data_IF_104170582934
#
_entry.id   IF_104170582934
#
_cell.length_a   1.000
_cell.length_b   1.000
_cell.length_c   1.000
_cell.angle_alpha   90.00
_cell.angle_beta   90.00
_cell.angle_gamma   90.00
#
_symmetry.space_group_name_H-M   'P 1'
#
loop_
_entity.id
_entity.type
_entity.pdbx_description
1 polymer ?
#
# COMPACT_ATOMS: atom_id res chain seq x y z
N UNK A 1 33.54 23.33 1.34
CA UNK A 1 33.11 23.20 0.22
C UNK A 1 32.09 22.34 -0.24
N UNK A 2 30.96 21.62 0.27
CA UNK A 2 29.55 22.28 0.08
C UNK A 2 29.50 21.32 -1.44
N UNK A 3 28.96 19.86 -0.95
CA UNK A 3 28.37 18.83 -1.69
C UNK A 3 27.33 18.28 -1.04
N UNK A 4 26.43 19.23 -0.47
CA UNK A 4 25.32 18.01 0.20
C UNK A 4 23.94 18.65 -0.05
N UNK A 5 23.85 20.16 -0.95
CA UNK A 5 22.67 20.64 -1.51
C UNK A 5 21.66 19.68 -2.81
N UNK A 6 21.99 18.91 -3.47
CA UNK A 6 22.02 18.82 -4.55
C UNK A 6 21.16 17.56 -4.59
N UNK A 7 21.27 16.67 -3.45
CA UNK A 7 20.62 15.19 -3.15
C UNK A 7 19.62 15.92 -2.33
N UNK A 8 18.76 16.59 -1.81
CA UNK A 8 18.27 17.34 -0.77
C UNK A 8 17.35 17.64 -1.84
N UNK A 9 17.55 18.41 -3.00
CA UNK A 9 16.54 18.80 -3.88
C UNK A 9 15.31 18.15 -4.78
N UNK A 10 16.26 16.96 -4.94
CA UNK A 10 16.06 16.12 -5.73
C UNK A 10 14.87 15.04 -5.34
N UNK A 11 15.16 14.47 -4.50
CA UNK A 11 15.06 13.58 -3.48
C UNK A 11 13.60 13.73 -3.08
N UNK A 12 13.07 15.45 -2.58
CA UNK A 12 11.92 16.77 -1.76
C UNK A 12 11.04 16.49 -3.41
N UNK A 13 11.43 16.49 -4.12
CA UNK A 13 10.92 16.74 -5.38
C UNK A 13 10.24 15.47 -5.84
N UNK A 14 11.13 13.64 -6.07
CA UNK A 14 10.49 12.60 -6.11
C UNK A 14 9.61 12.17 -5.06
N UNK A 15 9.44 12.64 -3.23
CA UNK A 15 9.11 12.02 -3.14
C UNK A 15 7.22 12.69 -3.18
N UNK A 16 7.33 14.15 -3.51
CA UNK A 16 6.40 15.03 -3.87
C UNK A 16 5.58 14.86 -5.33
N UNK A 17 6.22 14.12 -6.11
CA UNK A 17 5.68 13.54 -7.65
C UNK A 17 5.27 12.55 -6.84
N UNK A 18 5.87 11.67 -5.92
CA UNK A 18 5.23 9.91 -5.98
C UNK A 18 3.69 10.05 -5.21
N UNK A 19 3.58 11.16 -4.32
CA UNK A 19 2.40 11.10 -3.58
C UNK A 19 1.05 12.74 -4.22
N UNK A 20 1.62 13.25 -5.00
CA UNK A 20 0.82 14.40 -5.60
C UNK A 20 0.64 14.04 -6.43
N UNK A 21 -0.68 13.50 -6.45
CA UNK A 21 -1.46 13.22 -7.92
C UNK A 21 -1.39 14.92 -8.07
N UNK A 22 -0.66 15.16 -9.81
CA UNK A 22 -0.85 16.64 -10.03
C UNK A 22 -2.49 16.74 -10.41
N UNK A 23 -2.92 17.80 -9.61
CA UNK A 23 -4.29 18.54 -9.51
C UNK A 23 -4.76 18.37 -11.28
N UNK A 24 -5.14 17.72 -11.57
CA UNK A 24 -6.21 17.57 -12.89
C UNK A 24 -7.37 17.29 -12.42
N UNK A 25 -8.46 17.96 -12.07
CA UNK A 25 -9.87 17.01 -12.04
C UNK A 25 -10.08 17.24 -13.38
N UNK A 26 -9.32 16.27 -14.09
CA UNK A 26 -9.91 15.51 -15.31
C UNK A 26 -11.03 14.99 -14.83
N UNK A 27 -12.39 15.19 -15.41
CA UNK A 27 -14.24 14.72 -15.21
C UNK A 27 -13.79 13.24 -15.57
N UNK A 28 -13.31 12.53 -14.25
CA UNK A 28 -13.10 11.37 -14.39
C UNK A 28 -14.23 10.83 -14.33
N UNK A 29 -15.24 11.13 -13.98
CA UNK A 29 -16.89 10.23 -14.33
C UNK A 29 -17.07 10.48 -15.54
N UNK A 30 -16.78 11.23 -16.80
CA UNK A 30 -16.85 11.30 -17.57
C UNK A 30 -15.90 10.08 -18.84
N UNK A 31 -14.90 10.13 -17.83
CA UNK A 31 -13.83 9.27 -18.90
C UNK A 31 -14.33 7.80 -18.20
N UNK A 32 -14.50 7.50 -17.36
CA UNK A 32 -15.12 6.18 -16.71
C UNK A 32 -16.31 6.05 -17.61
N UNK A 33 -17.43 7.15 -17.50
CA UNK A 33 -18.30 6.53 -18.42
C UNK A 33 -18.22 6.54 -20.25
N UNK A 34 -17.73 7.02 -20.31
CA UNK A 34 -16.45 6.46 -21.62
C UNK A 34 -15.94 5.12 -21.68
N UNK A 35 -15.05 4.82 -20.86
CA UNK A 35 -14.34 4.09 -20.78
C UNK A 35 -15.15 2.54 -20.39
N UNK A 36 -16.05 2.65 -19.52
CA UNK A 36 -17.13 1.40 -19.46
C UNK A 36 -18.19 1.56 -20.51
N UNK A 37 -18.48 2.70 -21.31
CA UNK A 37 -19.39 2.47 -22.60
C UNK A 37 -20.91 3.11 -21.98
N UNK A 38 -21.35 3.40 -20.49
CA UNK A 38 -22.17 3.34 -20.16
C UNK A 38 -22.67 4.97 -18.70
N UNK A 39 -23.52 5.73 -18.24
CA UNK A 39 -23.38 6.78 -18.00
C UNK A 39 -23.12 6.04 -16.24
N UNK A 40 -21.84 6.51 -15.73
CA UNK A 40 -21.71 6.49 -14.16
C UNK A 40 -21.83 7.62 -13.84
N UNK A 41 -22.36 8.38 -12.52
CA UNK A 41 -22.38 9.55 -11.26
C UNK A 41 -21.29 8.87 -10.35
N UNK A 42 -20.96 10.11 -9.82
CA UNK A 42 -20.48 9.67 -8.57
C UNK A 42 -21.11 8.95 -7.50
N UNK A 43 -22.14 9.50 -7.02
CA UNK A 43 -23.02 8.65 -5.79
C UNK A 43 -23.01 7.11 -6.31
N UNK A 44 -22.95 6.52 -7.72
CA UNK A 44 -23.09 5.14 -8.08
C UNK A 44 -21.44 4.52 -7.84
N UNK A 45 -20.46 5.42 -7.68
CA UNK A 45 -19.17 4.61 -7.45
C UNK A 45 -18.60 4.67 -5.83
N UNK A 46 -18.13 3.93 -5.52
CA UNK A 46 -17.31 4.21 -4.13
C UNK A 46 -16.17 3.67 -4.43
N UNK A 47 -14.96 4.55 -4.21
CA UNK A 47 -13.40 4.11 -4.00
C UNK A 47 -12.84 3.51 -2.60
N UNK A 48 -12.75 2.06 -2.84
CA UNK A 48 -12.29 1.08 -1.92
C UNK A 48 -10.50 1.61 -1.49
N UNK A 49 -9.97 1.78 -2.61
CA UNK A 49 -8.15 1.24 -2.31
C UNK A 49 -7.07 2.02 -3.66
N UNK A 50 -6.03 2.40 -3.37
CA UNK A 50 -5.80 3.20 -4.58
C UNK A 50 -3.74 2.66 -4.51
N UNK A 51 -3.43 2.27 -5.38
CA UNK A 51 -1.96 1.84 -5.43
C UNK A 51 -1.23 2.24 -7.06
N UNK A 52 0.01 2.92 -6.57
CA UNK A 52 0.55 3.36 -7.86
C UNK A 52 1.72 2.68 -7.97
N UNK A 53 1.87 2.04 -9.31
CA UNK A 53 2.70 1.34 -9.16
C UNK A 53 4.06 1.77 -10.65
N UNK A 54 4.81 1.30 -11.04
CA UNK A 54 6.05 1.76 -12.33
C UNK A 54 4.86 1.97 -13.32
N UNK A 55 4.87 3.09 -13.66
CA UNK A 55 3.69 3.77 -15.26
C UNK A 55 2.19 3.56 -15.22
N UNK A 56 1.66 2.96 -13.94
CA UNK A 56 0.26 2.95 -13.97
C UNK A 56 -0.22 2.76 -12.50
N UNK A 57 -1.58 3.80 -12.24
CA UNK A 57 -2.10 3.93 -11.14
C UNK A 57 -3.26 3.07 -10.97
N UNK A 58 -4.09 2.18 -10.27
CA UNK A 58 -4.66 1.37 -10.10
C UNK A 58 -5.39 1.76 -8.89
N UNK A 59 -6.96 1.69 -8.90
CA UNK A 59 -8.01 1.67 -7.94
C UNK A 59 -8.90 0.74 -7.96
N UNK A 60 -9.37 0.00 -7.04
CA UNK A 60 -9.96 -0.78 -6.74
C UNK A 60 -11.50 0.15 -5.93
N UNK A 61 -12.58 0.12 -6.96
CA UNK A 61 -13.83 0.62 -6.46
C UNK A 61 -15.17 0.00 -6.79
N UNK A 62 -16.07 -0.03 -6.11
CA UNK A 62 -17.44 -0.58 -6.61
C UNK A 62 -18.51 0.36 -7.28
N UNK A 63 -18.51 0.17 -8.69
CA UNK A 63 -18.90 1.26 -9.42
C UNK A 63 -20.51 0.21 -9.79
N UNK A 64 -21.94 0.77 -9.79
CA UNK A 64 -22.95 0.44 -9.84
C UNK A 64 -23.18 -1.12 -9.09
N UNK A 65 -23.02 -1.16 -8.06
CA UNK A 65 -22.41 -2.41 -6.90
C UNK A 65 -22.09 -3.67 -7.44
N UNK A 66 -20.99 -3.51 -8.42
CA UNK A 66 -19.64 -4.19 -9.24
C UNK A 66 -18.80 -3.89 -8.68
N UNK A 67 -17.66 -4.96 -7.86
CA UNK A 67 -16.07 -4.58 -8.08
C UNK A 67 -15.51 -4.37 -9.35
N UNK A 68 -14.49 -3.51 -9.17
CA UNK A 68 -13.78 -3.01 -10.90
C UNK A 68 -12.45 -2.29 -10.38
N UNK A 69 -12.04 -3.07 -11.02
CA UNK A 69 -10.39 -2.10 -11.16
C UNK A 69 -9.83 -1.38 -12.19
N UNK A 70 -10.00 -0.11 -11.83
CA UNK A 70 -9.49 1.15 -13.07
C UNK A 70 -8.07 1.05 -13.14
N UNK A 71 -7.56 1.52 -13.96
CA UNK A 71 -5.96 1.73 -14.07
C UNK A 71 -6.08 2.61 -15.11
N UNK A 72 -5.07 3.38 -14.62
CA UNK A 72 -4.66 4.63 -15.02
C UNK A 72 -3.22 5.16 -15.44
N UNK A 73 -3.10 5.96 -16.65
CA UNK A 73 -1.83 6.56 -16.82
C UNK A 73 -1.24 7.23 -16.06
N UNK A 74 -0.03 7.33 -16.23
CA UNK A 74 1.02 8.67 -15.69
C UNK A 74 0.43 9.82 -15.95
N UNK A 75 -0.19 10.61 -16.03
CA UNK A 75 -1.26 11.52 -16.01
C UNK A 75 -2.64 11.47 -15.20
N UNK A 76 -2.45 10.15 -14.58
CA UNK A 76 -3.80 9.95 -14.04
C UNK A 76 -5.27 10.04 -15.50
N UNK A 77 -5.24 9.71 -16.35
CA UNK A 77 -6.13 9.20 -17.59
C UNK A 77 -6.57 7.72 -17.35
N UNK A 78 -7.90 7.36 -17.06
CA UNK A 78 -8.50 6.17 -17.21
C UNK A 78 -8.02 5.46 -18.20
N UNK A 79 -7.20 4.40 -18.40
CA UNK A 79 -7.50 3.76 -19.61
C UNK A 79 -8.04 2.38 -20.09
N UNK A 80 -8.40 1.75 -18.78
CA UNK A 80 -8.66 0.87 -18.80
C UNK A 80 -9.98 1.12 -17.26
N UNK A 81 -10.66 0.43 -17.50
CA UNK A 81 -12.04 -0.26 -15.84
C UNK A 81 -12.31 -2.33 -16.66
N UNK A 82 -12.33 -3.30 -15.24
CA UNK A 82 -12.17 -3.86 -15.68
C UNK A 82 -13.16 -4.74 -14.54
N UNK A 83 -14.22 -5.20 -14.41
CA UNK A 83 -15.20 -5.43 -13.69
C UNK A 83 -14.92 -7.08 -12.99
N UNK A 84 -14.81 -7.13 -11.95
CA UNK A 84 -14.34 -8.25 -11.00
C UNK A 84 -15.84 -9.04 -10.73
N UNK A 85 -15.75 -10.41 -11.45
CA UNK A 85 -17.20 -11.45 -11.02
C UNK A 85 -16.94 -11.92 -9.52
N UNK A 86 -17.54 -10.68 -8.73
CA UNK A 86 -17.75 -11.29 -7.31
C UNK A 86 -19.48 -11.85 -6.65
N UNK A 87 -18.75 -13.06 -5.63
CA UNK A 87 -20.44 -13.08 -4.80
C UNK A 87 -20.58 -12.32 -3.95
N UNK A 88 -21.58 -12.65 -3.90
CA UNK A 88 -22.53 -11.37 -3.34
C UNK A 88 -21.83 -11.66 -1.36
N UNK A 89 -21.75 -12.65 -1.36
CA UNK A 89 -21.18 -12.72 0.16
C UNK A 89 -19.42 -12.95 1.00
N UNK A 90 -18.96 -11.84 0.08
CA UNK A 90 -17.54 -11.82 0.51
C UNK A 90 -17.34 -10.13 0.05
N UNK A 91 -16.75 -9.23 0.90
CA UNK A 91 -16.33 -7.91 0.29
C UNK A 91 -14.53 -8.05 -0.11
N UNK A 92 -14.29 -6.97 -1.21
CA UNK A 92 -13.18 -6.92 -1.17
C UNK A 92 -12.26 -5.94 -0.39
N UNK A 93 -11.53 -6.05 0.58
CA UNK A 93 -11.11 -5.18 1.36
C UNK A 93 -9.80 -4.70 0.74
N UNK A 94 -8.87 -5.68 0.12
CA UNK A 94 -7.57 -5.25 -0.74
C UNK A 94 -7.38 -5.66 -1.98
N UNK A 95 -6.63 -4.78 -2.81
CA UNK A 95 -5.91 -5.73 -4.10
C UNK A 95 -4.93 -5.43 -4.56
N UNK A 96 -4.16 -6.55 -5.03
CA UNK A 96 -2.40 -6.44 -5.26
C UNK A 96 -3.16 -7.17 -7.08
N UNK A 97 -2.47 -5.78 -7.42
CA UNK A 97 -2.04 -5.87 -9.54
C UNK A 97 -0.80 -6.72 -9.63
N UNK A 98 -0.59 -7.74 -10.08
CA UNK A 98 0.26 -8.38 -10.67
C UNK A 98 1.23 -7.71 -11.99
N UNK A 99 1.99 -7.99 -12.08
CA UNK A 99 2.91 -7.46 -13.25
C UNK A 99 2.58 -7.88 -15.00
N UNK A 100 1.68 -9.33 -14.26
CA UNK A 100 0.88 -9.68 -16.05
C UNK A 100 -0.31 -8.79 -16.14
N UNK A 101 -0.58 -8.23 -15.51
CA UNK A 101 -1.92 -7.56 -15.40
C UNK A 101 -2.66 -8.16 -14.44
N UNK A 102 -2.52 -9.58 -13.74
CA UNK A 102 -3.48 -10.22 -13.15
C UNK A 102 -3.72 -9.34 -11.65
N UNK A 103 -5.21 -9.46 -11.00
CA UNK A 103 -5.40 -9.10 -9.96
C UNK A 103 -5.81 -10.08 -8.88
N UNK A 104 -5.15 -10.19 -7.97
CA UNK A 104 -5.41 -10.94 -6.50
C UNK A 104 -6.36 -9.56 -5.94
N UNK A 105 -7.44 -10.43 -5.53
CA UNK A 105 -8.36 -9.46 -4.27
C UNK A 105 -8.27 -10.50 -2.93
N UNK A 106 -8.18 -9.53 -1.94
CA UNK A 106 -8.15 -10.31 -0.38
C UNK A 106 -9.49 -9.66 -0.11
N UNK A 107 -10.35 -10.44 -0.04
CA UNK A 107 -11.48 -10.45 0.60
C UNK A 107 -12.01 -10.78 1.81
N UNK A 108 -12.95 -10.46 2.34
CA UNK A 108 -13.00 -10.90 3.68
C UNK A 108 -14.63 -11.50 3.73
N UNK A 109 -15.18 -12.56 4.18
CA UNK A 109 -16.61 -13.26 4.50
C UNK A 109 -17.72 -12.49 5.44
N UNK A 110 -18.71 -11.88 4.63
CA UNK A 110 -20.07 -10.84 5.31
C UNK A 110 -20.76 -11.84 5.69
N UNK A 111 -21.43 -12.95 5.57
CA UNK A 111 -22.38 -13.84 6.08
C UNK A 111 -22.35 -13.72 7.35
N UNK A 112 -21.21 -14.12 7.97
CA UNK A 112 -21.07 -14.16 9.68
C UNK A 112 -21.52 -13.28 10.15
N UNK A 113 -21.37 -12.24 9.29
CA UNK A 113 -21.48 -10.49 10.12
C UNK A 113 -20.22 -10.01 9.82
N UNK A 114 -20.21 -8.35 10.57
CA UNK A 114 -19.30 -8.00 10.28
C UNK A 114 -18.48 -8.41 11.47
N UNK A 115 -18.22 -8.70 12.39
CA UNK A 115 -17.28 -9.70 13.53
C UNK A 115 -17.06 -10.62 13.37
N UNK A 116 -16.93 -11.43 12.13
CA UNK A 116 -16.66 -12.90 11.34
C UNK A 116 -15.68 -12.21 10.73
N UNK A 117 -14.21 -12.38 10.80
CA UNK A 117 -13.24 -12.46 9.97
C UNK A 117 -12.26 -13.19 9.65
N UNK A 118 -12.86 -13.80 8.93
CA UNK A 118 -12.49 -14.76 7.87
C UNK A 118 -12.30 -14.39 6.49
N UNK A 119 -10.91 -14.98 5.88
CA UNK A 119 -10.12 -13.67 4.47
C UNK A 119 -10.46 -15.57 3.58
N UNK A 120 -10.45 -15.21 2.29
CA UNK A 120 -9.70 -15.63 0.92
C UNK A 120 -8.81 -14.61 -0.10
N UNK A 121 -7.86 -15.03 -0.67
CA UNK A 121 -7.31 -14.67 -1.59
C UNK A 121 -8.29 -15.21 -2.58
N UNK A 122 -8.74 -14.03 -3.68
CA UNK A 122 -9.27 -14.61 -5.18
C UNK A 122 -8.21 -14.00 -6.32
N UNK A 123 -8.17 -14.80 -7.39
CA UNK A 123 -7.22 -14.45 -8.33
C UNK A 123 -8.27 -13.90 -9.74
N UNK A 124 -7.72 -13.27 -10.16
CA UNK A 124 -8.90 -12.52 -11.46
C UNK A 124 -7.26 -12.36 -12.34
N UNK A 125 -7.55 -13.11 -13.80
CA UNK A 125 -7.00 -12.55 -14.74
C UNK A 125 -6.79 -10.89 -15.41
N UNK A 126 -5.97 -10.07 -16.71
CA UNK A 126 -5.90 -9.02 -16.72
C UNK A 126 -7.33 -8.61 -17.28
N UNK A 127 -8.30 -9.43 -17.93
CA UNK A 127 -9.58 -9.59 -18.21
C UNK A 127 -10.89 -9.76 -17.10
N UNK A 128 -10.61 -9.92 -15.72
CA UNK A 128 -11.46 -9.95 -15.02
C UNK A 128 -11.69 -11.29 -14.67
N UNK A 129 -11.48 -12.00 -15.11
CA UNK A 129 -12.14 -13.46 -15.28
C UNK A 129 -11.36 -13.94 -14.05
N UNK A 130 -12.31 -14.64 -13.16
CA UNK A 130 -11.57 -15.78 -12.11
C UNK A 130 -10.57 -16.94 -12.82
N UNK A 131 -9.94 -17.48 -11.86
CA UNK A 131 -8.67 -18.01 -12.45
C UNK A 131 -9.12 -19.96 -11.78
N UNK A 132 -10.21 -19.26 -10.87
CA UNK A 132 -10.87 -20.97 -10.29
C UNK A 132 -10.37 -21.05 -8.84
N UNK A 133 -9.64 -20.72 -8.18
CA UNK A 133 -10.21 -21.07 -6.92
C UNK A 133 -9.64 -19.65 -5.77
N UNK A 134 -11.25 -19.97 -5.07
CA UNK A 134 -10.95 -18.98 -3.54
C UNK A 134 -10.26 -19.54 -2.69
N UNK A 135 -8.96 -19.32 -2.42
CA UNK A 135 -8.28 -19.87 -1.35
C UNK A 135 -8.78 -19.42 0.14
N UNK A 136 -8.95 -20.24 1.16
CA UNK A 136 -9.16 -19.46 2.56
C UNK A 136 -7.68 -19.22 3.09
N UNK A 137 -7.32 -18.21 4.16
CA UNK A 137 -6.89 -17.89 4.75
C UNK A 137 -6.78 -18.01 6.16
N UNK A 138 -7.01 -19.03 6.41
CA UNK A 138 -7.41 -19.82 7.87
C UNK A 138 -6.06 -19.24 8.96
N UNK A 139 -5.03 -18.84 8.59
CA UNK A 139 -4.30 -18.24 9.23
C UNK A 139 -4.30 -16.57 9.96
N UNK A 140 -5.01 -15.91 9.04
CA UNK A 140 -5.91 -14.94 9.34
C UNK A 140 -7.16 -14.39 9.78
N UNK A 141 -7.72 -15.77 10.47
CA UNK A 141 -9.60 -16.05 11.03
C UNK A 141 -8.90 -15.23 12.52
N UNK A 142 -9.90 -14.54 12.25
CA UNK A 142 -10.03 -13.50 13.67
C UNK A 142 -9.24 -12.14 14.03
N UNK A 143 -8.17 -12.14 12.67
CA UNK A 143 -7.17 -10.91 13.05
C UNK A 143 -7.97 -10.11 11.70
N UNK A 144 -7.63 -8.50 12.97
CA UNK A 144 -7.61 -7.05 12.18
C UNK A 144 -6.54 -7.18 11.15
N UNK A 145 -6.31 -6.77 9.80
CA UNK A 145 -5.40 -6.25 9.08
C UNK A 145 -5.09 -4.83 8.91
N UNK A 146 -3.78 -4.14 9.37
CA UNK A 146 -3.47 -3.12 9.59
C UNK A 146 -2.71 -2.65 8.62
N UNK A 147 -2.34 -3.55 7.37
CA UNK A 147 -1.27 -3.28 6.11
C UNK A 147 -1.04 -4.64 5.18
N UNK A 148 -1.01 -4.18 4.22
CA UNK A 148 -0.98 -5.50 2.77
C UNK A 148 0.11 -4.64 2.05
N UNK A 149 1.47 -5.40 1.70
CA UNK A 149 2.07 -4.87 0.60
C UNK A 149 2.25 -6.34 -0.34
N UNK A 150 2.68 -5.62 -1.67
CA UNK A 150 3.01 -7.03 -2.74
C UNK A 150 4.21 -6.63 -3.45
N UNK A 151 4.70 -8.03 -3.96
CA UNK A 151 5.97 -7.53 -4.77
C UNK A 151 5.82 -7.35 -6.09
N UNK A 152 5.01 -7.75 -6.54
CA UNK A 152 4.47 -7.66 -7.85
C UNK A 152 3.96 -9.16 -8.64
N UNK A 153 4.74 -9.80 -8.55
CA UNK A 153 4.84 -11.23 -8.95
C UNK A 153 4.35 -12.56 -8.05
N UNK A 154 5.18 -12.64 -6.74
CA UNK A 154 4.66 -13.99 -5.51
C UNK A 154 4.80 -13.98 -4.70
N UNK A 155 4.70 -12.71 -3.71
CA UNK A 155 4.89 -12.80 -2.59
C UNK A 155 3.55 -11.62 -2.30
N UNK A 156 2.42 -11.52 -1.27
CA UNK A 156 2.33 -11.33 -0.66
C UNK A 156 2.42 -11.13 0.78
N UNK A 157 2.31 -9.56 1.66
CA UNK A 157 3.02 -9.56 3.18
C UNK A 157 1.54 -9.02 3.52
N UNK A 158 0.75 -9.61 4.69
CA UNK A 158 -0.32 -9.34 5.63
C UNK A 158 0.76 -8.74 6.99
N UNK A 159 0.29 -7.30 7.75
CA UNK A 159 0.48 -7.01 8.73
C UNK A 159 -0.87 -7.37 9.78
N UNK A 160 -0.24 -7.56 10.68
CA UNK A 160 -1.75 -7.29 11.78
C UNK A 160 -1.07 -6.95 13.08
N UNK A 161 -2.08 -6.60 14.43
CA UNK A 161 -1.79 -5.76 15.36
C UNK A 161 -0.30 -6.93 16.19
N UNK A 162 0.17 -7.80 15.92
CA UNK A 162 0.84 -8.52 16.73
C UNK A 162 1.91 -9.66 15.43
N UNK A 163 1.40 -9.94 14.09
CA UNK A 163 2.07 -10.47 13.13
C UNK A 163 2.56 -10.25 11.79
N UNK A 164 3.63 -10.45 11.70
CA UNK A 164 3.94 -10.57 10.13
C UNK A 164 3.71 -11.87 9.21
N UNK A 165 2.74 -11.53 8.49
CA UNK A 165 2.33 -12.99 7.70
C UNK A 165 2.75 -13.06 6.23
N UNK A 166 3.85 -13.66 5.49
CA UNK A 166 3.73 -13.96 4.17
C UNK A 166 3.63 -14.73 3.71
N UNK A 167 2.49 -14.80 2.32
CA UNK A 167 2.08 -15.66 1.49
C UNK A 167 2.48 -15.67 0.45
N UNK A 168 2.56 -16.42 -0.61
CA UNK A 168 2.62 -16.47 -1.92
C UNK A 168 1.39 -16.31 -2.84
N UNK A 169 1.23 -16.07 -4.05
CA UNK A 169 -0.02 -15.74 -4.93
C UNK A 169 -0.70 -16.89 -5.02
N UNK A 170 -0.98 -18.42 -4.57
CA UNK A 170 -1.69 -19.64 -4.45
C UNK A 170 -1.75 -19.29 -2.95
N UNK A 171 -1.94 -18.36 -2.06
CA UNK A 171 -2.44 -18.25 -0.88
C UNK A 171 -1.69 -19.46 0.70
N UNK A 172 -0.44 -19.83 0.36
CA UNK A 172 0.32 -20.88 1.03
C UNK A 172 1.03 -19.68 1.58
N UNK A 173 1.14 -20.26 3.05
CA UNK A 173 1.83 -19.72 4.16
C UNK A 173 3.54 -19.79 4.16
N UNK A 174 4.05 -18.69 3.38
CA UNK A 174 5.58 -18.79 3.64
C UNK A 174 6.37 -18.11 5.13
N UNK A 175 5.83 -17.42 5.19
CA UNK A 175 6.26 -16.84 6.98
C UNK A 175 5.39 -16.21 7.46
N UNK A 176 5.81 -16.49 8.76
CA UNK A 176 5.18 -16.01 9.80
C UNK A 176 5.85 -16.06 11.75
N UNK A 177 5.98 -14.26 11.67
CA UNK A 177 7.08 -14.07 12.54
C UNK A 177 5.47 -13.08 13.54
N UNK A 178 5.55 -13.83 14.91
CA UNK A 178 4.85 -13.29 15.38
C UNK A 178 5.74 -12.42 16.63
N UNK A 179 5.00 -11.24 17.23
CA UNK A 179 6.12 -10.16 18.29
C UNK A 179 5.09 -10.68 19.56
N UNK A 180 5.63 -10.28 21.09
CA UNK A 180 5.18 -10.50 22.06
C UNK A 180 4.49 -9.00 22.43
N UNK A 181 5.10 -8.01 21.47
CA UNK A 181 4.25 -6.57 22.02
C UNK A 181 3.17 -6.26 20.83
N UNK A 182 2.01 -6.14 21.00
CA UNK A 182 1.27 -5.76 19.85
C UNK A 182 1.57 -4.12 19.55
N UNK A 183 1.00 -4.38 18.42
CA UNK A 183 2.16 -2.63 17.96
C UNK A 183 3.62 -2.64 17.29
N UNK A 184 4.21 -4.21 17.83
CA UNK A 184 5.57 -3.92 17.28
C UNK A 184 5.80 -3.68 15.96
N UNK A 185 5.19 -4.29 15.31
CA UNK A 185 5.23 -3.80 13.50
C UNK A 185 4.23 -3.10 12.98
N UNK A 186 5.10 -2.20 12.55
CA UNK A 186 4.67 -0.81 12.33
C UNK A 186 4.20 -0.71 10.98
N UNK A 187 5.11 -1.03 9.70
CA UNK A 187 4.79 -0.95 8.59
C UNK A 187 5.34 -2.43 7.78
N UNK A 188 5.32 -2.80 6.41
CA UNK A 188 5.64 -4.03 5.98
C UNK A 188 5.96 -3.19 4.71
N UNK A 189 7.35 -3.30 3.76
CA UNK A 189 7.37 -2.94 2.34
C UNK A 189 8.20 -4.57 1.43
N UNK A 190 8.04 -4.79 0.37
CA UNK A 190 8.87 -5.60 -0.36
C UNK A 190 10.05 -4.90 -0.46
N UNK A 191 11.50 -4.81 -0.50
CA UNK A 191 12.37 -4.01 -1.02
C UNK A 191 13.28 -4.76 -2.70
N UNK A 192 12.37 -6.18 -3.40
CA UNK A 192 12.75 -6.73 -4.07
C UNK A 192 11.52 -7.87 -3.74
N UNK A 193 12.10 -9.00 -5.05
CA UNK A 193 11.45 -10.29 -5.20
C UNK A 193 11.42 -11.33 -3.75
N UNK A 194 12.36 -11.32 -3.29
CA UNK A 194 12.56 -12.23 -2.20
C UNK A 194 12.86 -11.44 -0.69
N UNK A 195 12.79 -10.30 -0.25
CA UNK A 195 13.40 -9.26 0.65
C UNK A 195 12.05 -8.51 1.00
N UNK A 196 12.10 -8.44 2.72
CA UNK A 196 10.94 -7.43 3.46
C UNK A 196 11.70 -6.49 3.53
N UNK A 197 11.25 -5.14 3.61
CA UNK A 197 11.92 -4.29 5.06
C UNK A 197 10.70 -3.95 5.91
N UNK A 198 11.05 -4.18 7.11
CA UNK A 198 9.59 -4.09 8.26
C UNK A 198 10.35 -2.78 9.35
N UNK A 199 9.73 -2.50 9.28
CA UNK A 199 9.47 -1.08 10.30
C UNK A 199 9.05 -1.83 12.13
N UNK A 200 9.82 -1.56 12.62
CA UNK A 200 9.49 -2.10 13.88
C UNK A 200 9.69 -1.54 15.57
N UNK A 201 9.35 -1.54 15.75
CA UNK A 201 9.19 -1.24 17.19
C UNK A 201 9.78 -2.10 18.72
N UNK A 202 10.85 -1.36 19.27
CA UNK A 202 11.33 -3.01 20.31
C UNK A 202 10.20 -2.36 21.50
N UNK A 203 10.64 -3.11 23.03
CA UNK A 203 10.15 -3.15 24.14
C UNK A 203 10.64 -2.04 24.89
N UNK A 204 11.51 -1.28 24.09
CA UNK A 204 11.59 0.35 24.79
C UNK A 204 11.15 2.01 24.13
N UNK A 205 10.33 0.83 23.08
CA UNK A 205 9.87 2.25 22.12
C UNK A 205 10.94 2.41 21.15
N UNK A 206 11.69 1.75 20.83
CA UNK A 206 12.77 2.64 19.75
C UNK A 206 12.55 1.88 18.43
N UNK A 207 12.42 2.56 17.58
CA UNK A 207 11.78 2.32 15.86
C UNK A 207 13.60 1.62 15.50
N UNK A 208 12.82 0.74 14.72
CA UNK A 208 13.96 -0.23 13.65
C UNK A 208 13.61 -0.47 12.66
N UNK A 209 14.69 -0.44 11.58
CA UNK A 209 14.46 -0.91 10.06
C UNK A 209 14.67 -2.61 9.70
N UNK A 210 14.33 -3.27 9.92
CA UNK A 210 15.03 -4.64 9.55
C UNK A 210 14.64 -5.22 8.40
N UNK A 211 15.37 -5.59 7.40
CA UNK A 211 15.63 -6.32 6.31
C UNK A 211 15.53 -7.79 6.82
N UNK A 212 14.63 -8.32 6.00
CA UNK A 212 14.87 -9.67 6.10
C UNK A 212 14.69 -10.72 4.75
N UNK A 213 15.04 -11.87 4.72
CA UNK A 213 14.65 -12.56 3.32
C UNK A 213 13.71 -13.87 3.38
N UNK A 214 12.48 -13.46 2.69
CA UNK A 214 11.01 -14.79 2.66
C UNK A 214 11.90 -15.88 2.73
N UNK A 215 12.82 -16.22 1.53
CA UNK A 215 12.77 -17.82 1.13
C UNK A 215 14.23 -18.28 2.15
N UNK A 216 14.93 -17.22 2.71
CA UNK A 216 16.01 -17.95 3.97
C UNK A 216 15.30 -18.06 5.46
N UNK A 217 14.31 -17.49 5.40
CA UNK A 217 13.61 -17.18 6.98
C UNK A 217 14.82 -16.67 7.58
N UNK A 218 15.43 -15.17 7.37
CA UNK A 218 16.69 -14.63 8.03
C UNK A 218 16.38 -13.01 8.01
N UNK A 219 16.95 -12.80 9.50
CA UNK A 219 16.78 -11.28 9.30
C UNK A 219 18.40 -10.87 8.41
N UNK A 220 18.17 -10.17 7.60
CA UNK A 220 19.63 -10.05 7.29
C UNK A 220 20.61 -8.64 7.40
N UNK A 221 19.26 -7.49 7.63
CA UNK A 221 20.28 -6.41 8.69
C UNK A 221 19.06 -6.05 9.57
N UNK A 222 19.75 -5.65 10.66
CA UNK A 222 18.53 -4.37 11.62
C UNK A 222 19.21 -3.25 12.21
N UNK A 223 18.71 -2.23 11.98
CA UNK A 223 19.02 -0.86 12.48
C UNK A 223 18.18 0.21 12.80
N UNK A 224 18.99 0.33 14.43
CA UNK A 224 18.40 1.37 15.08
C UNK A 224 17.79 2.23 14.87
N UNK A 225 16.90 2.91 14.68
CA UNK A 225 16.74 4.38 14.65
C UNK A 225 17.23 5.57 14.88
N UNK A 226 17.74 6.29 15.25
CA UNK A 226 18.06 7.52 15.96
C UNK A 226 18.23 8.60 15.61
N UNK A 227 18.07 9.44 16.49
CA UNK A 227 18.35 10.98 16.09
C UNK A 227 16.60 11.72 15.40
N UNK A 228 15.75 10.92 15.95
CA UNK A 228 14.09 11.92 15.50
C UNK A 228 13.80 11.18 16.82
N UNK A 229 12.51 12.07 16.93
CA UNK A 229 11.46 12.47 17.95
C UNK A 229 10.32 11.40 18.31
N UNK A 230 10.79 10.26 19.21
CA UNK A 230 9.74 9.07 19.38
C UNK A 230 8.22 9.20 19.13
N UNK A 231 7.19 10.51 19.41
CA UNK A 231 6.24 10.66 18.84
C UNK A 231 5.89 10.36 17.58
N UNK A 232 7.40 10.60 16.97
CA UNK A 232 6.70 10.88 15.18
C UNK A 232 7.14 9.69 14.85
N UNK A 233 6.42 8.32 15.96
CA UNK A 233 6.96 7.06 15.32
C UNK A 233 5.58 6.43 14.97
N UNK A 234 4.47 6.56 15.61
CA UNK A 234 3.30 6.03 16.37
C UNK A 234 2.80 5.53 15.17
N UNK A 235 3.10 6.17 14.04
CA UNK A 235 1.69 6.13 12.56
C UNK A 235 3.06 6.06 11.93
N UNK A 236 4.14 5.65 11.55
CA UNK A 236 5.21 5.86 10.79
C UNK A 236 5.15 4.78 9.69
N UNK A 237 5.08 5.15 8.42
CA UNK A 237 5.19 3.67 7.38
C UNK A 237 6.10 3.87 6.28
N UNK A 238 6.51 2.55 5.97
CA UNK A 238 7.04 2.11 5.18
C UNK A 238 6.62 2.87 3.34
N UNK A 239 7.24 3.71 2.53
CA UNK A 239 6.50 3.81 1.07
C UNK A 239 7.89 3.42 -0.06
N UNK A 240 7.37 2.94 -0.99
CA UNK A 240 8.62 2.03 -1.79
C UNK A 240 9.11 3.47 -2.32
N UNK A 241 10.70 3.04 -2.63
CA UNK A 241 11.11 3.83 -3.76
C UNK A 241 10.61 3.81 -5.08
N UNK A 242 10.48 4.41 -6.22
CA UNK A 242 9.94 4.32 -7.67
C UNK A 242 11.22 4.69 -8.62
N UNK A 243 12.66 5.00 -7.67
CA UNK A 243 13.54 5.81 -7.85
C UNK A 243 14.71 4.47 -7.66
N UNK A 244 15.64 4.70 -8.98
CA UNK A 244 17.03 4.04 -9.07
C UNK A 244 18.20 4.51 -8.38
N UNK A 245 18.73 6.12 -7.69
CA UNK A 245 19.08 6.23 -7.17
C UNK A 245 19.88 6.34 -5.72
N UNK A 246 19.54 4.53 -5.57
CA UNK A 246 20.00 3.96 -4.64
C UNK A 246 19.09 3.63 -3.17
N UNK A 247 18.25 4.49 -2.76
CA UNK A 247 17.04 4.96 -2.10
C UNK A 247 16.31 3.53 -2.05
N UNK A 248 16.55 2.66 -0.87
CA UNK A 248 15.58 1.51 -0.91
C UNK A 248 14.00 1.92 -0.57
N UNK A 249 14.02 2.90 0.53
CA UNK A 249 12.94 2.60 0.67
C UNK A 249 12.46 4.55 1.06
N UNK A 250 11.32 5.18 1.01
CA UNK A 250 10.89 6.39 2.36
C UNK A 250 10.39 5.70 3.28
N UNK A 251 10.37 6.52 4.72
CA UNK A 251 10.21 6.61 5.96
C UNK A 251 9.25 7.85 5.77
N UNK A 252 8.10 7.33 5.99
CA UNK A 252 7.26 8.66 6.35
C UNK A 252 6.94 8.60 7.78
N UNK A 253 7.07 9.52 8.83
CA UNK A 253 6.59 9.75 9.69
C UNK A 253 5.04 10.73 9.47
N UNK A 254 4.69 10.99 10.67
CA UNK A 254 3.53 12.30 11.04
C UNK A 254 4.37 13.61 10.15
N UNK A 255 5.39 14.24 10.80
CA UNK A 255 5.88 15.06 10.42
C UNK A 255 7.09 15.30 10.13
N UNK A 256 7.42 14.06 8.84
CA UNK A 256 9.06 14.15 8.13
C UNK A 256 9.09 13.32 7.25
N UNK A 257 9.79 13.18 6.12
CA UNK A 257 9.81 12.20 5.59
C UNK A 257 11.40 11.94 5.24
N UNK A 258 12.13 10.62 5.45
CA UNK A 258 13.32 9.97 5.12
C UNK A 258 13.36 8.90 4.30
N UNK A 259 14.48 9.33 3.57
CA UNK A 259 15.15 8.50 2.98
C UNK A 259 16.15 7.38 3.36
N UNK A 260 15.82 6.35 3.31
CA UNK A 260 16.81 5.11 3.61
C UNK A 260 17.49 4.47 2.75
N UNK A 261 19.02 4.65 2.71
CA UNK A 261 19.91 4.20 1.50
C UNK A 261 20.66 3.09 2.26
N UNK A 262 19.95 1.49 1.78
CA UNK A 262 20.36 0.89 2.39
C UNK A 262 21.97 -0.15 2.57
N UNK A 263 22.68 0.47 1.14
CA UNK A 263 23.91 0.17 1.12
C UNK A 263 24.95 1.30 2.11
N UNK A 264 24.61 2.53 2.49
CA UNK A 264 25.14 3.02 3.65
C UNK A 264 24.91 2.82 4.76
N UNK A 265 23.90 2.08 5.22
CA UNK A 265 22.39 1.99 5.95
C UNK A 265 22.48 3.55 6.92
N UNK A 266 21.72 4.67 6.19
CA UNK A 266 21.89 5.55 6.79
C UNK A 266 20.55 6.26 6.18
N UNK A 267 19.85 7.02 7.06
CA UNK A 267 18.59 7.65 7.14
C UNK A 267 18.61 8.99 6.90
N UNK A 268 18.35 9.55 6.14
CA UNK A 268 18.34 11.57 5.76
C UNK A 268 16.83 11.70 5.71
N UNK A 269 16.50 12.92 6.40
CA UNK A 269 15.67 14.07 6.17
C UNK A 269 15.55 14.11 4.77
N UNK A 270 14.77 13.94 4.11
CA UNK A 270 14.16 14.91 2.91
C UNK A 270 13.27 15.36 2.71
N UNK A 271 12.00 15.37 3.40
CA UNK A 271 10.84 16.31 3.63
C UNK A 271 10.43 16.62 5.03
N UNK A 272 10.07 18.07 5.07
CA UNK A 272 9.56 18.42 6.79
C UNK A 272 8.22 18.99 6.00
N UNK A 273 7.41 18.37 6.53
CA UNK A 273 5.61 17.77 6.49
C UNK A 273 5.57 19.51 7.21
N UNK A 274 5.79 19.47 8.51
CA UNK A 274 5.74 21.40 9.04
C UNK A 274 5.77 22.14 8.21
N UNK A 275 7.19 21.82 7.98
CA UNK A 275 7.65 23.35 7.11
C UNK A 275 7.09 23.87 5.93
N UNK A 276 6.39 23.04 5.40
CA UNK A 276 6.10 23.11 3.94
C UNK A 276 4.60 22.93 3.95
N UNK A 277 3.75 22.91 5.17
CA UNK A 277 2.56 23.24 5.54
C UNK A 277 1.81 21.82 4.62
N UNK A 278 2.44 20.46 4.76
CA UNK A 278 2.08 19.02 4.14
C UNK A 278 1.30 18.71 5.40
N UNK A 279 -0.26 18.23 5.07
CA UNK A 279 -0.34 17.30 6.18
C UNK A 279 -1.04 15.57 5.68
N UNK A 280 -0.03 14.73 5.69
CA UNK A 280 -0.96 13.53 5.00
C UNK A 280 -2.62 13.11 5.00
N UNK A 281 -2.92 13.05 4.25
CA UNK A 281 -4.88 13.44 3.85
C UNK A 281 -5.32 12.29 4.11
N UNK A 282 -4.77 10.84 4.39
CA UNK A 282 -5.10 9.27 4.70
C UNK A 282 -4.64 9.45 6.07
N UNK A 283 -6.08 9.22 6.98
CA UNK A 283 -5.89 8.55 8.15
C UNK A 283 -5.51 7.10 7.86
N UNK A 284 -4.62 6.79 8.69
CA UNK A 284 -3.78 5.44 7.92
C UNK A 284 -4.55 3.95 8.15
N UNK A 285 -5.92 4.06 8.79
CA UNK A 285 -7.14 3.41 8.57
C UNK A 285 -8.29 4.01 8.42
N UNK A 286 -9.40 4.47 6.60
CA UNK A 286 -10.19 4.19 6.69
C UNK A 286 -10.90 3.48 5.57
N UNK A 287 -11.16 2.70 6.39
CA UNK A 287 -12.67 1.23 6.19
C UNK A 287 -13.69 2.01 5.82
N UNK A 288 -13.59 3.43 5.64
CA UNK A 288 -15.31 4.23 5.16
C UNK A 288 -14.46 4.47 3.74
N UNK A 289 -16.30 4.22 3.39
CA UNK A 289 -16.25 4.63 1.69
C UNK A 289 -15.56 6.53 1.55
N UNK A 290 -14.77 6.62 1.04
CA UNK A 290 -13.67 7.58 0.23
C UNK A 290 -14.69 8.06 -0.66
N UNK A 291 -14.86 9.35 -0.53
CA UNK A 291 -15.23 10.47 -2.02
C UNK A 291 -14.18 10.72 -2.30
N UNK A 292 -13.97 11.30 -3.92
CA UNK A 292 -13.40 11.81 -4.74
C UNK A 292 -12.61 12.83 -4.00
N UNK A 293 -13.54 13.99 -3.18
CA UNK A 293 -12.97 15.10 -2.11
C UNK A 293 -12.05 14.43 -1.37
N UNK A 294 -12.41 13.10 -0.80
CA UNK A 294 -11.17 12.44 0.37
C UNK A 294 -9.55 11.90 -0.30
N UNK A 295 -9.94 11.94 -1.45
CA UNK A 295 -8.35 10.96 -2.19
C UNK A 295 -7.77 12.42 -2.32
N UNK A 296 -8.46 13.62 -2.80
CA UNK A 296 -7.61 14.76 -3.35
C UNK A 296 -7.01 15.74 -1.97
N UNK A 297 -5.46 15.59 -2.03
CA UNK A 297 -5.18 16.62 -0.95
C UNK A 297 -5.55 18.19 -1.52
N UNK A 298 -5.87 19.02 -0.29
CA UNK A 298 -5.66 20.08 0.29
C UNK A 298 -4.40 20.85 -0.29
N UNK A 299 -3.71 21.06 -1.60
CA UNK A 299 -2.15 22.14 -1.84
C UNK A 299 -3.36 23.66 -2.23
N UNK A 300 -2.80 23.93 -0.85
CA UNK A 300 -3.38 26.03 -1.42
C UNK A 300 -3.16 26.40 -2.55
N UNK A 301 -4.03 27.35 -2.98
CA UNK A 301 -4.01 28.40 -3.94
C UNK A 301 -2.75 29.50 -3.83
#
# INVERSE_FOLDING_TARGET
MSSNNKISLDTTKNYSTNICIKKSIVPWMEELSTTVGAPIREPDTQFVEMRNDEGATRLLAVINSETSVITMDAEYRITSVVSLSEEEEWSAEHFFPANDGSIFLLVKNTEQGLWSQRYALRHFDSDGREHSTQTEMSVLDGKEIQGIDFNGERYFSVLTDSEMIIFDTAGELQLKNSSPLPGAYQSILFTGDEQVMILSMNKKGMPSLITRSVVMDKVLSEKEIVGVDLSDWYDARLIRSTDTDGVGCYLETQQRVYAYYPKSERLEMCFDKLAEGFYSALPILSSAPMTFEAMGFWGFS
#
